data_IF_101274451007
#
_entry.id   IF_101274451007
#
_cell.length_a   1.000
_cell.length_b   1.000
_cell.length_c   1.000
_cell.angle_alpha   90.00
_cell.angle_beta   90.00
_cell.angle_gamma   90.00
#
_symmetry.space_group_name_H-M   'P 1'
#
loop_
_entity.id
_entity.type
_entity.pdbx_description
1 polymer ?
#
# COMPACT_ATOMS: atom_id res chain seq x y z
N UNK A 1 33.00 11.84 -11.18
CA UNK A 1 32.78 13.36 -11.64
C UNK A 1 31.34 13.34 -11.77
N UNK A 2 30.37 12.64 -12.56
CA UNK A 2 29.06 12.23 -13.11
C UNK A 2 28.48 12.52 -11.35
N UNK A 3 28.95 11.58 -10.38
CA UNK A 3 28.02 11.11 -9.19
C UNK A 3 27.89 12.47 -8.19
N UNK A 4 29.25 13.73 -9.03
CA UNK A 4 29.39 14.53 -7.80
C UNK A 4 28.53 15.89 -8.62
N UNK A 5 28.51 15.84 -9.77
CA UNK A 5 27.64 16.73 -10.22
C UNK A 5 26.07 16.21 -10.01
N UNK A 6 25.50 14.92 -9.45
CA UNK A 6 24.01 14.35 -9.26
C UNK A 6 24.46 15.39 -7.81
N UNK A 7 25.10 14.91 -6.99
CA UNK A 7 24.65 15.07 -5.44
C UNK A 7 24.79 16.61 -5.45
N UNK A 8 25.63 17.30 -6.47
CA UNK A 8 25.43 19.41 -6.63
C UNK A 8 24.22 19.49 -6.57
N UNK A 9 23.79 18.77 -7.67
CA UNK A 9 21.81 19.18 -8.19
C UNK A 9 21.05 19.02 -7.28
N UNK A 10 21.24 17.72 -6.65
CA UNK A 10 20.16 17.17 -5.42
C UNK A 10 20.53 17.41 -4.25
N UNK A 11 21.07 18.19 -3.73
CA UNK A 11 22.04 18.89 -2.68
C UNK A 11 22.03 17.37 -0.96
N UNK A 12 23.17 16.61 -2.27
CA UNK A 12 23.89 15.53 -1.25
C UNK A 12 23.15 14.67 -1.69
N UNK A 13 21.38 14.13 -1.92
CA UNK A 13 20.78 13.21 -2.00
C UNK A 13 21.48 12.07 -2.63
N UNK A 14 21.48 10.77 -1.71
CA UNK A 14 21.38 9.39 -2.93
C UNK A 14 20.31 9.65 -3.18
N UNK A 15 20.77 8.38 -4.77
CA UNK A 15 19.12 8.10 -5.47
C UNK A 15 18.82 6.76 -5.44
N UNK A 16 19.73 5.51 -4.49
CA UNK A 16 19.38 4.39 -4.19
C UNK A 16 18.98 4.35 -2.34
N UNK A 17 18.10 4.10 -2.28
CA UNK A 17 17.83 3.55 -0.79
C UNK A 17 17.43 2.45 -0.50
N UNK A 18 18.64 1.78 0.23
CA UNK A 18 18.49 0.20 0.71
C UNK A 18 17.18 0.10 1.79
N UNK A 19 16.03 -1.30 1.03
CA UNK A 19 15.18 -1.68 2.15
C UNK A 19 15.97 -2.96 3.08
N UNK A 20 14.97 -3.22 3.74
CA UNK A 20 15.27 -4.96 4.19
C UNK A 20 15.08 -5.81 3.46
N UNK A 21 14.21 -5.82 2.24
CA UNK A 21 13.80 -6.21 1.29
C UNK A 21 14.33 -5.96 -0.05
N UNK A 22 14.65 -6.76 -1.33
CA UNK A 22 14.84 -6.26 -2.54
C UNK A 22 13.70 -5.61 -3.08
N UNK A 23 11.75 -5.76 -2.58
CA UNK A 23 10.90 -5.28 -3.12
C UNK A 23 10.80 -3.66 -2.24
N UNK A 24 11.50 -3.49 -0.76
CA UNK A 24 11.37 -2.30 -0.28
C UNK A 24 12.53 -1.70 -1.41
N UNK A 25 14.05 -1.90 -1.35
CA UNK A 25 14.69 -1.44 -1.81
C UNK A 25 13.99 -0.78 -3.50
N UNK A 26 12.99 -1.88 -4.20
CA UNK A 26 12.88 -0.57 -5.41
C UNK A 26 11.91 0.54 -5.63
N UNK A 27 11.13 0.02 -4.27
CA UNK A 27 10.16 1.31 -4.60
C UNK A 27 10.88 2.48 -4.21
N UNK A 28 11.96 1.91 -2.96
CA UNK A 28 12.05 3.62 -2.05
C UNK A 28 13.23 4.31 -3.02
N UNK A 29 13.79 3.71 -3.98
CA UNK A 29 15.10 3.35 -5.10
C UNK A 29 14.11 4.61 -6.01
N UNK A 30 12.94 4.14 -6.51
CA UNK A 30 12.22 4.41 -7.90
C UNK A 30 11.21 5.85 -7.18
N UNK A 31 11.00 5.67 -5.79
CA UNK A 31 10.37 7.44 -5.00
C UNK A 31 11.37 8.27 -4.87
N UNK A 32 12.50 7.92 -4.46
CA UNK A 32 13.38 8.68 -4.41
C UNK A 32 14.22 9.42 -5.89
N UNK A 33 14.34 8.52 -6.87
CA UNK A 33 14.51 9.18 -8.00
C UNK A 33 13.15 10.04 -8.65
N UNK A 34 11.60 9.88 -8.17
CA UNK A 34 10.71 10.67 -8.93
C UNK A 34 10.41 11.97 -7.93
N UNK A 35 11.18 11.97 -6.39
CA UNK A 35 11.09 12.90 -5.93
C UNK A 35 12.41 13.99 -6.45
N UNK A 36 13.69 13.59 -6.84
CA UNK A 36 14.70 14.13 -7.68
C UNK A 36 14.46 14.47 -8.84
N UNK A 37 13.02 14.02 -9.47
CA UNK A 37 12.98 14.39 -11.24
C UNK A 37 13.42 15.71 -11.98
N UNK A 38 13.40 17.33 -10.96
CA UNK A 38 13.47 18.33 -11.31
C UNK A 38 14.72 18.60 -11.38
N UNK A 39 15.71 17.73 -10.02
CA UNK A 39 16.79 18.21 -9.90
C UNK A 39 17.50 17.61 -11.47
N UNK A 40 17.27 16.14 -11.35
CA UNK A 40 18.31 15.38 -12.31
C UNK A 40 17.56 16.24 -13.72
N UNK A 41 16.39 16.66 -14.24
CA UNK A 41 16.70 17.41 -15.52
C UNK A 41 17.73 18.35 -15.71
N UNK A 42 17.72 19.38 -14.36
CA UNK A 42 18.14 20.52 -14.43
C UNK A 42 19.66 19.88 -14.71
N UNK A 43 20.56 19.19 -13.85
CA UNK A 43 21.31 18.29 -14.08
C UNK A 43 21.94 18.10 -15.38
N UNK A 44 21.08 17.24 -16.24
CA UNK A 44 21.52 16.64 -17.31
C UNK A 44 21.59 18.02 -18.50
N UNK A 45 20.87 19.31 -18.39
CA UNK A 45 21.27 20.52 -19.28
C UNK A 45 22.28 21.56 -18.70
N UNK A 46 22.83 20.79 -17.27
CA UNK A 46 23.79 22.06 -17.12
C UNK A 46 24.83 21.83 -18.25
N UNK A 47 25.56 22.96 -18.17
CA UNK A 47 27.13 23.30 -18.46
C UNK A 47 27.95 22.23 -18.26
N UNK A 48 27.69 22.44 -17.07
CA UNK A 48 28.59 21.33 -16.02
C UNK A 48 28.48 19.88 -16.07
N UNK A 49 27.46 19.22 -16.20
CA UNK A 49 27.31 18.16 -17.01
C UNK A 49 27.59 18.20 -18.60
N UNK A 50 27.08 19.38 -19.64
CA UNK A 50 27.62 18.92 -20.88
C UNK A 50 28.83 18.93 -21.27
N UNK A 51 29.70 19.50 -20.00
CA UNK A 51 31.34 19.67 -20.52
C UNK A 51 32.24 18.38 -20.13
N UNK A 52 31.74 17.66 -19.54
CA UNK A 52 32.24 16.28 -19.21
C UNK A 52 32.41 15.79 -20.15
N UNK A 53 33.58 14.60 -19.91
CA UNK A 53 33.81 13.45 -20.89
C UNK A 53 32.49 12.67 -20.82
N UNK A 54 32.11 12.23 -19.53
CA UNK A 54 31.21 11.14 -19.10
C UNK A 54 29.49 11.16 -20.08
N UNK A 55 29.36 12.98 -20.30
CA UNK A 55 28.56 13.30 -20.99
C UNK A 55 28.08 12.85 -22.48
N UNK A 56 29.40 12.41 -23.55
CA UNK A 56 29.87 11.97 -24.38
C UNK A 56 29.68 10.56 -24.76
N UNK A 57 29.29 9.76 -23.49
CA UNK A 57 29.51 7.94 -23.32
C UNK A 57 27.87 7.84 -23.81
N UNK A 58 27.57 6.88 -24.70
CA UNK A 58 26.41 5.98 -24.98
C UNK A 58 25.90 5.58 -23.72
N UNK A 59 26.05 5.56 -22.92
CA UNK A 59 25.36 5.10 -21.47
C UNK A 59 24.91 6.52 -20.56
N UNK A 60 25.72 7.40 -20.91
CA UNK A 60 24.86 9.02 -20.82
C UNK A 60 24.11 9.61 -21.27
N UNK A 61 24.67 9.10 -22.53
CA UNK A 61 23.29 9.83 -24.25
C UNK A 61 21.81 9.00 -24.05
N UNK A 62 21.82 7.84 -23.48
CA UNK A 62 20.56 7.02 -23.49
C UNK A 62 20.18 7.72 -21.84
N UNK A 63 21.16 7.72 -20.92
CA UNK A 63 20.42 8.41 -19.70
C UNK A 63 19.33 9.44 -19.57
N UNK A 64 20.32 10.45 -20.66
CA UNK A 64 19.91 12.11 -20.75
C UNK A 64 18.70 11.89 -21.44
N UNK A 65 18.72 11.07 -22.41
CA UNK A 65 17.42 10.83 -23.11
C UNK A 65 15.92 10.46 -22.59
N UNK A 66 16.19 8.91 -21.22
CA UNK A 66 15.12 9.07 -20.65
C UNK A 66 14.50 9.78 -19.31
N UNK A 67 15.60 10.70 -18.74
CA UNK A 67 15.37 11.27 -17.94
C UNK A 67 14.50 12.58 -18.17
N UNK A 68 15.30 13.20 -19.85
CA UNK A 68 14.18 13.90 -20.12
C UNK A 68 12.89 13.36 -20.89
N UNK A 69 12.50 12.48 -20.94
CA UNK A 69 11.04 12.17 -21.09
C UNK A 69 10.44 12.23 -20.27
N UNK A 70 8.84 12.34 -20.81
CA UNK A 70 7.72 13.06 -19.89
C UNK A 70 7.47 11.50 -19.45
N UNK A 71 7.24 10.82 -20.60
CA UNK A 71 6.17 9.49 -20.55
C UNK A 71 7.12 8.35 -19.19
N UNK A 72 8.34 8.93 -19.47
CA UNK A 72 8.72 7.63 -18.51
C UNK A 72 8.56 8.10 -16.92
N UNK A 73 8.41 9.47 -16.41
CA UNK A 73 7.84 9.98 -15.29
C UNK A 73 6.84 9.57 -14.99
N UNK A 74 5.85 9.72 -15.93
CA UNK A 74 4.86 9.18 -16.11
C UNK A 74 4.35 7.90 -15.73
N UNK A 75 5.20 7.10 -15.95
CA UNK A 75 5.19 5.55 -15.71
C UNK A 75 5.69 5.20 -14.53
N UNK A 76 6.85 5.80 -13.93
CA UNK A 76 7.24 6.14 -12.41
C UNK A 76 6.40 6.43 -11.14
N UNK A 77 5.53 7.55 -11.81
CA UNK A 77 4.50 8.03 -11.30
C UNK A 77 3.30 6.88 -10.78
N UNK A 78 3.12 6.59 -12.21
CA UNK A 78 2.00 5.33 -12.11
C UNK A 78 2.33 3.77 -11.22
N UNK A 79 3.80 3.40 -11.35
CA UNK A 79 4.40 2.58 -10.35
C UNK A 79 4.04 2.88 -9.22
N UNK A 80 4.90 3.85 -8.69
CA UNK A 80 4.54 4.68 -7.32
C UNK A 80 3.55 4.41 -6.80
N UNK A 81 2.04 4.40 -7.71
CA UNK A 81 0.83 4.97 -7.11
C UNK A 81 0.50 3.68 -7.04
N UNK A 82 0.21 2.37 -8.10
CA UNK A 82 0.05 1.02 -7.45
C UNK A 82 1.10 0.86 -6.57
N UNK A 83 1.78 0.43 -6.50
CA UNK A 83 2.85 -0.15 -5.61
C UNK A 83 2.82 0.63 -3.71
N UNK A 84 2.50 1.40 -3.81
CA UNK A 84 2.91 2.26 -2.51
C UNK A 84 2.16 1.52 -1.39
N UNK A 85 -0.11 1.35 -1.48
CA UNK A 85 -0.25 0.63 -0.75
C UNK A 85 -0.19 -0.66 -0.90
N UNK A 86 0.55 -1.14 -1.41
CA UNK A 86 0.86 -2.82 -1.56
C UNK A 86 2.15 -2.86 -0.84
N UNK A 87 3.16 -1.97 -0.83
CA UNK A 87 4.39 -1.71 0.36
C UNK A 87 3.41 -1.73 1.84
N UNK A 88 2.58 -1.02 2.30
CA UNK A 88 1.91 -1.27 3.33
C UNK A 88 1.50 -2.29 3.86
N UNK A 89 0.58 -3.06 3.08
CA UNK A 89 -0.07 -4.44 3.26
C UNK A 89 1.60 -5.27 3.40
N UNK A 90 2.76 -5.13 3.08
CA UNK A 90 3.74 -5.89 3.29
C UNK A 90 4.29 -5.48 4.37
N UNK A 91 4.40 -4.62 4.85
CA UNK A 91 5.14 -3.50 6.01
C UNK A 91 4.21 -4.15 7.32
N UNK A 92 2.94 -4.46 7.01
CA UNK A 92 2.09 -4.93 7.74
C UNK A 92 2.34 -6.11 8.49
N UNK A 93 2.37 -6.83 6.96
CA UNK A 93 2.75 -8.54 7.31
C UNK A 93 4.04 -9.24 8.11
N UNK A 94 5.22 -8.42 7.51
CA UNK A 94 6.31 -8.24 7.97
C UNK A 94 6.66 -7.99 9.18
N UNK A 95 5.95 -7.67 9.98
CA UNK A 95 5.69 -7.18 11.24
C UNK A 95 5.60 -8.30 12.43
N UNK A 96 6.74 -8.27 13.41
CA UNK A 96 7.10 -9.50 14.23
C UNK A 96 6.34 -9.56 15.06
N UNK A 97 6.47 -7.76 15.64
CA UNK A 97 5.47 -7.86 17.27
C UNK A 97 4.14 -8.05 17.08
N UNK A 98 3.29 -7.58 15.69
CA UNK A 98 2.13 -7.81 15.96
C UNK A 98 1.56 -8.95 15.16
N UNK A 99 0.76 -10.10 15.41
CA UNK A 99 0.37 -10.71 14.31
C UNK A 99 -0.68 -10.47 13.63
N UNK A 100 -0.19 -10.34 12.11
CA UNK A 100 -1.11 -9.73 10.86
C UNK A 100 -2.32 -10.76 10.72
N UNK A 101 -2.61 -11.63 11.00
CA UNK A 101 -3.81 -12.97 10.35
C UNK A 101 -5.34 -12.05 10.94
N UNK A 102 -5.35 -11.05 11.93
CA UNK A 102 -6.42 -10.55 11.85
C UNK A 102 -6.95 -9.42 11.24
N UNK A 103 -5.45 -8.72 10.64
CA UNK A 103 -5.55 -7.34 9.83
C UNK A 103 -5.23 -7.35 8.32
N UNK A 104 -4.48 -8.52 7.70
CA UNK A 104 -4.32 -8.51 6.16
C UNK A 104 -5.34 -8.54 5.24
N UNK A 105 -6.96 -9.30 5.70
CA UNK A 105 -7.74 -9.29 5.00
C UNK A 105 -8.55 -7.65 4.84
N UNK A 106 -8.68 -7.05 5.46
CA UNK A 106 -8.95 -5.41 5.80
C UNK A 106 -7.95 -4.88 4.71
N UNK A 107 -6.50 -5.08 4.87
CA UNK A 107 -5.47 -4.86 4.34
C UNK A 107 -5.37 -4.13 3.13
N UNK A 108 -5.71 -5.60 2.64
CA UNK A 108 -5.84 -5.69 1.00
C UNK A 108 -6.99 -5.05 0.32
N UNK A 109 -7.95 -5.03 1.20
CA UNK A 109 -9.19 -4.37 0.37
C UNK A 109 -9.18 -2.94 0.57
N UNK A 110 -8.20 -2.27 1.87
CA UNK A 110 -7.72 -0.78 2.09
C UNK A 110 -6.46 -0.54 0.63
N UNK A 111 -5.80 -1.56 0.56
CA UNK A 111 -4.59 -1.04 -0.76
C UNK A 111 -5.88 -1.03 -1.98
N UNK A 112 -6.75 -2.02 -2.23
CA UNK A 112 -7.37 -1.37 -3.73
C UNK A 112 -7.89 -0.35 -3.68
N UNK A 113 -8.52 0.01 -2.44
CA UNK A 113 -9.50 1.57 -2.09
C UNK A 113 -8.23 2.56 -2.65
N UNK A 114 -7.05 2.33 -2.04
CA UNK A 114 -6.09 3.96 -2.01
C UNK A 114 -5.46 3.69 -3.47
N UNK A 115 -5.43 2.77 -4.15
CA UNK A 115 -4.96 2.53 -5.44
C UNK A 115 -5.98 2.97 -6.35
N UNK A 116 -7.44 2.96 -6.17
CA UNK A 116 -8.29 3.47 -7.09
C UNK A 116 -8.31 5.03 -6.38
N UNK A 117 -8.26 5.42 -5.57
CA UNK A 117 -8.49 6.36 -5.06
C UNK A 117 -6.90 7.48 -6.00
N UNK A 118 -6.12 6.55 -5.40
CA UNK A 118 -4.60 7.76 -6.46
C UNK A 118 -5.37 7.39 -7.92
N UNK A 119 -5.63 7.05 -8.57
CA UNK A 119 -6.29 7.14 -9.81
C UNK A 119 -7.35 8.05 -9.83
N UNK A 120 -8.14 8.68 -9.11
CA UNK A 120 -9.24 9.16 -9.39
C UNK A 120 -10.25 8.72 -9.21
N UNK A 121 -10.83 7.51 -9.01
CA UNK A 121 -11.52 6.71 -10.05
C UNK A 121 -11.27 6.29 -10.94
N UNK A 122 -10.58 6.03 -11.58
CA UNK A 122 -10.26 6.10 -13.04
C UNK A 122 -10.05 4.58 -13.43
N UNK A 123 -11.56 3.60 -13.57
CA UNK A 123 -10.71 2.30 -13.39
C UNK A 123 -10.22 1.47 -14.74
N UNK A 124 -9.67 2.29 -15.41
CA UNK A 124 -9.23 1.99 -16.94
C UNK A 124 -7.26 1.84 -16.41
N UNK A 125 -7.40 2.57 -15.39
CA UNK A 125 -5.90 3.23 -14.79
C UNK A 125 -5.62 2.17 -14.36
N UNK A 126 -6.55 1.53 -13.34
CA UNK A 126 -6.08 0.44 -12.08
C UNK A 126 -7.15 -1.26 -12.26
N UNK A 127 -7.72 -1.14 -12.87
CA UNK A 127 -8.34 -2.38 -13.63
C UNK A 127 -6.97 -3.64 -13.86
N UNK A 128 -6.54 -3.47 -14.47
CA UNK A 128 -4.89 -4.40 -14.33
C UNK A 128 -4.81 -4.46 -13.30
N UNK A 129 -4.05 -3.79 -12.59
CA UNK A 129 -3.78 -3.71 -11.25
C UNK A 129 -4.07 -4.75 -10.06
N UNK A 130 -5.72 -4.40 -10.34
CA UNK A 130 -6.66 -5.12 -9.43
C UNK A 130 -6.39 -6.50 -9.85
N UNK A 131 -6.74 -7.04 -11.16
CA UNK A 131 -6.51 -8.41 -11.80
C UNK A 131 -5.36 -9.25 -11.15
N UNK A 132 -4.38 -8.43 -11.32
CA UNK A 132 -3.14 -8.77 -10.54
C UNK A 132 -3.34 -8.94 -9.26
N UNK A 133 -3.52 -8.14 -8.44
CA UNK A 133 -3.94 -7.97 -6.53
C UNK A 133 -4.47 -9.74 -6.56
N UNK A 134 -5.85 -9.39 -7.08
CA UNK A 134 -6.75 -10.60 -6.96
C UNK A 134 -6.29 -12.11 -7.63
N UNK A 135 -5.82 -11.92 -8.37
CA UNK A 135 -5.06 -13.27 -8.93
C UNK A 135 -3.79 -13.66 -8.08
N UNK A 136 -3.55 -12.84 -7.07
CA UNK A 136 -2.29 -13.52 -6.11
C UNK A 136 -2.71 -13.60 -4.90
N UNK A 137 -3.89 -12.58 -4.85
CA UNK A 137 -4.91 -12.71 -3.51
C UNK A 137 -5.34 -14.48 -3.53
N UNK A 138 -6.24 -14.54 -4.51
CA UNK A 138 -7.10 -16.08 -4.39
C UNK A 138 -5.95 -17.33 -4.58
N UNK A 139 -4.75 -17.05 -5.22
CA UNK A 139 -3.76 -18.28 -5.20
C UNK A 139 -3.42 -18.51 -3.89
N UNK A 140 -2.78 -17.26 -2.99
CA UNK A 140 -1.76 -17.68 -2.26
C UNK A 140 -2.23 -17.28 -0.94
N UNK A 141 -3.28 -16.17 -0.58
CA UNK A 141 -3.67 -15.67 0.47
C UNK A 141 -5.11 -15.60 0.97
N UNK A 142 -5.41 -16.24 -0.40
CA UNK A 142 -7.43 -16.17 -0.21
C UNK A 142 -7.76 -17.53 0.89
N UNK A 143 -8.07 -17.29 1.63
CA UNK A 143 -7.75 -18.76 2.86
C UNK A 143 -9.24 -18.71 4.23
N UNK A 144 -9.54 -19.77 3.92
CA UNK A 144 -10.22 -19.93 5.06
C UNK A 144 -9.74 -18.57 6.52
N UNK A 145 -8.58 -19.00 6.53
CA UNK A 145 -8.18 -18.55 7.91
C UNK A 145 -8.02 -16.76 7.69
N UNK A 146 -7.51 -16.14 6.85
CA UNK A 146 -7.47 -14.95 6.97
C UNK A 146 -9.11 -14.14 6.88
N UNK A 147 -9.98 -14.73 6.16
CA UNK A 147 -11.71 -14.37 6.56
C UNK A 147 -11.95 -14.87 7.71
N UNK A 148 -11.63 -15.94 8.45
CA UNK A 148 -11.63 -16.08 9.82
C UNK A 148 -10.82 -14.94 10.66
N UNK A 149 -9.62 -14.73 10.89
CA UNK A 149 -8.46 -13.99 11.04
C UNK A 149 -9.79 -12.49 11.40
N UNK A 150 -9.70 -12.44 10.01
CA UNK A 150 -10.57 -10.53 9.98
C UNK A 150 -12.10 -10.63 10.60
N UNK A 151 -13.19 -11.91 10.89
CA UNK A 151 -14.14 -11.48 11.53
C UNK A 151 -14.29 -11.68 13.54
N UNK A 152 -12.37 -12.67 13.61
CA UNK A 152 -12.33 -12.60 14.98
C UNK A 152 -11.84 -11.63 15.17
N UNK A 153 -11.28 -10.25 14.51
CA UNK A 153 -10.27 -8.77 15.06
C UNK A 153 -11.56 -8.28 15.51
N UNK A 154 -11.57 -7.51 16.96
CA UNK A 154 -12.77 -7.03 17.52
C UNK A 154 -12.91 -5.58 17.34
N UNK A 155 -11.80 -5.03 16.98
CA UNK A 155 -11.61 -3.92 16.15
C UNK A 155 -12.36 -3.75 15.02
N UNK A 156 -12.06 -4.66 14.24
CA UNK A 156 -12.97 -4.45 12.62
C UNK A 156 -14.17 -5.05 12.54
N UNK A 157 -14.46 -5.69 13.35
CA UNK A 157 -16.05 -6.46 13.40
C UNK A 157 -16.74 -5.91 14.53
N UNK A 158 -16.59 -5.01 15.19
CA UNK A 158 -17.46 -4.26 15.57
C UNK A 158 -17.07 -2.30 15.20
N UNK A 159 -16.37 -2.23 14.57
CA UNK A 159 -16.82 -1.05 13.73
C UNK A 159 -17.29 -1.06 12.59
N UNK A 160 -17.43 -2.11 12.15
CA UNK A 160 -17.99 -2.71 10.47
C UNK A 160 -19.42 -3.55 10.83
N UNK A 161 -20.65 -3.72 10.84
CA UNK A 161 -21.02 -4.34 11.12
C UNK A 161 -21.92 -5.17 9.80
N UNK A 162 -21.28 -5.09 8.31
CA UNK A 162 -21.14 -5.22 7.23
C UNK A 162 -20.67 -7.04 7.56
N UNK A 163 -19.11 -6.68 8.07
CA UNK A 163 -18.52 -8.29 8.26
C UNK A 163 -19.46 -9.28 8.52
N UNK A 164 -20.49 -8.99 9.38
CA UNK A 164 -21.19 -10.44 9.91
C UNK A 164 -22.29 -10.88 8.89
N UNK A 165 -22.55 -10.35 7.63
CA UNK A 165 -23.56 -10.39 6.54
C UNK A 165 -22.18 -10.45 5.38
N UNK A 166 -20.73 -10.50 5.25
CA UNK A 166 -20.23 -11.23 4.30
C UNK A 166 -20.07 -12.64 4.41
N UNK A 167 -20.61 -13.31 2.98
CA UNK A 167 -20.94 -14.71 2.91
C UNK A 167 -19.74 -15.15 2.70
N UNK A 168 -18.73 -14.54 2.24
CA UNK A 168 -17.18 -15.08 2.09
C UNK A 168 -16.09 -15.03 3.51
N UNK A 169 -16.77 -14.20 4.17
CA UNK A 169 -15.95 -14.38 6.09
C UNK A 169 -16.66 -14.98 6.48
N UNK A 170 -17.96 -15.21 6.60
CA UNK A 170 -17.96 -15.92 7.40
C UNK A 170 -18.42 -17.21 7.20
N UNK A 171 -18.27 -17.92 5.89
CA UNK A 171 -17.94 -18.87 5.30
C UNK A 171 -16.70 -19.03 5.99
N UNK A 172 -15.78 -18.28 5.54
CA UNK A 172 -14.15 -19.11 6.12
C UNK A 172 -13.97 -18.82 7.55
N UNK A 173 -14.56 -18.09 8.69
CA UNK A 173 -15.08 -18.39 9.96
C UNK A 173 -15.21 -19.98 10.07
N UNK A 174 -16.35 -20.31 9.16
CA UNK A 174 -17.15 -21.61 9.93
C UNK A 174 -16.12 -22.84 9.50
N UNK A 175 -15.68 -22.80 8.27
CA UNK A 175 -14.53 -23.99 7.54
C UNK A 175 -12.79 -23.56 8.48
N UNK A 176 -13.00 -22.95 9.30
CA UNK A 176 -11.94 -22.57 10.32
C UNK A 176 -12.60 -23.25 11.49
N UNK A 177 -13.78 -23.28 11.77
CA UNK A 177 -14.04 -23.76 12.84
C UNK A 177 -14.67 -25.17 12.93
N UNK A 178 -15.04 -25.60 11.99
CA UNK A 178 -14.69 -27.20 11.75
C UNK A 178 -13.64 -28.04 11.78
N UNK A 179 -12.58 -27.21 10.50
CA UNK A 179 -11.33 -27.46 11.14
C UNK A 179 -10.46 -27.61 12.21
N UNK A 180 -10.59 -26.33 12.88
CA UNK A 180 -9.58 -26.43 14.26
C UNK A 180 -10.33 -26.65 15.45
N UNK A 181 -11.64 -27.60 15.54
CA UNK A 181 -12.47 -28.37 16.22
C UNK A 181 -11.91 -29.62 16.74
N UNK A 182 -12.21 -29.94 17.82
CA UNK A 182 -11.82 -30.94 18.59
C UNK A 182 -12.70 -32.42 17.95
N UNK A 183 -13.83 -32.14 18.26
CA UNK A 183 -15.04 -32.65 18.08
C UNK A 183 -16.12 -31.84 17.62
N UNK A 184 -17.43 -32.72 17.23
CA UNK A 184 -18.46 -32.07 16.78
C UNK A 184 -19.31 -31.44 17.52
N UNK A 185 -19.26 -31.98 19.00
CA UNK A 185 -19.78 -30.78 20.56
C UNK A 185 -18.98 -29.53 20.63
N UNK A 186 -17.91 -29.81 20.38
CA UNK A 186 -16.91 -28.41 20.54
C UNK A 186 -17.51 -27.93 19.55
N UNK A 187 -17.64 -28.10 18.14
CA UNK A 187 -18.22 -27.19 16.99
C UNK A 187 -19.59 -26.89 17.20
N UNK A 188 -20.09 -27.76 17.69
CA UNK A 188 -21.67 -26.64 17.95
C UNK A 188 -21.41 -25.47 19.25
N UNK A 189 -20.42 -25.79 20.33
CA UNK A 189 -20.59 -24.83 20.89
C UNK A 189 -19.87 -23.80 20.77
N UNK A 190 -18.83 -23.55 19.60
CA UNK A 190 -18.44 -22.48 18.98
C UNK A 190 -19.25 -22.07 18.22
N UNK A 191 -20.07 -22.61 17.45
CA UNK A 191 -21.18 -21.91 16.83
C UNK A 191 -21.92 -21.63 17.58
N UNK A 192 -22.57 -21.36 18.46
CA UNK A 192 -23.15 -21.32 19.70
C UNK A 192 -22.78 -19.90 20.14
N UNK A 193 -21.53 -20.29 20.67
CA UNK A 193 -20.42 -19.00 21.17
C UNK A 193 -20.32 -17.81 20.22
N UNK A 194 -20.25 -17.80 18.60
CA UNK A 194 -20.53 -16.63 17.53
C UNK A 194 -21.37 -15.61 18.37
N UNK A 195 -22.72 -16.05 18.42
CA UNK A 195 -23.77 -15.17 18.69
C UNK A 195 -23.38 -14.61 19.96
N UNK A 196 -22.45 -14.57 20.68
CA UNK A 196 -22.44 -14.29 22.12
C UNK A 196 -21.37 -12.98 21.64
N UNK A 197 -20.45 -13.10 20.90
CA UNK A 197 -19.40 -12.76 20.27
C UNK A 197 -20.18 -11.43 19.48
N UNK A 198 -21.12 -11.65 18.32
CA UNK A 198 -21.56 -10.86 17.60
C UNK A 198 -22.63 -10.01 18.20
N UNK A 199 -22.97 -9.95 19.03
CA UNK A 199 -23.74 -9.43 20.19
C UNK A 199 -23.11 -8.41 21.15
N UNK A 200 -21.29 -8.73 21.20
CA UNK A 200 -20.88 -8.32 22.15
C UNK A 200 -21.69 -8.48 23.72
N UNK A 201 -21.97 -9.61 24.03
CA UNK A 201 -22.54 -10.06 25.32
C UNK A 201 -21.87 -10.37 26.33
N UNK A 202 -22.13 -10.28 27.49
CA UNK A 202 -20.87 -10.55 28.62
C UNK A 202 -20.01 -10.07 28.69
N UNK A 203 -17.96 -10.62 28.76
CA UNK A 203 -17.37 -9.67 28.91
C UNK A 203 -16.91 -9.30 27.09
N UNK A 204 -17.67 -9.60 26.15
CA UNK A 204 -17.18 -8.20 24.99
C UNK A 204 -17.76 -7.02 25.36
N UNK A 205 -19.19 -6.94 25.82
CA UNK A 205 -19.57 -5.30 25.98
C UNK A 205 -19.15 -4.40 27.41
N UNK A 206 -18.12 -4.84 27.88
CA UNK A 206 -17.99 -3.99 28.94
C UNK A 206 -17.00 -3.37 28.47
N UNK A 207 -17.09 -2.01 28.90
CA UNK A 207 -16.44 -0.64 28.32
C UNK A 207 -14.94 -0.74 28.04
N UNK A 208 -14.27 -1.55 29.19
CA UNK A 208 -12.99 -1.89 29.04
C UNK A 208 -12.67 -2.62 27.93
N UNK A 209 -13.25 -3.30 27.30
CA UNK A 209 -12.70 -4.70 26.24
C UNK A 209 -13.21 -3.71 25.17
N UNK A 210 -13.90 -2.59 24.83
CA UNK A 210 -14.83 -1.73 23.82
C UNK A 210 -13.22 -0.91 23.49
N UNK A 211 -12.26 -0.59 24.59
CA UNK A 211 -11.15 0.39 24.43
C UNK A 211 -10.02 -0.67 24.35
N UNK A 212 -9.99 -1.69 24.50
CA UNK A 212 -8.64 -2.76 24.49
C UNK A 212 -8.72 -3.45 22.74
N UNK A 213 -9.11 -2.41 21.92
CA UNK A 213 -9.27 -3.22 20.41
C UNK A 213 -8.09 -3.35 19.65
N UNK A 214 -6.59 -2.63 20.43
CA UNK A 214 -6.18 -2.86 19.40
C UNK A 214 -4.81 -4.09 19.41
N UNK A 215 -5.09 -5.23 20.20
CA UNK A 215 -4.33 -6.52 20.29
C UNK A 215 -5.39 -7.29 20.50
N UNK A 216 -5.78 -8.11 18.58
CA UNK A 216 -6.67 -9.31 19.45
C UNK A 216 -6.56 -10.16 19.56
N UNK A 217 -5.60 -10.78 19.43
CA UNK A 217 -5.57 -11.95 20.21
C UNK A 217 -5.36 -12.34 21.50
N UNK A 218 -4.81 -11.08 22.11
CA UNK A 218 -4.70 -10.70 23.37
C UNK A 218 -6.08 -10.32 24.59
N UNK A 219 -7.09 -9.22 23.34
CA UNK A 219 -8.03 -8.73 23.90
C UNK A 219 -8.93 -10.36 23.67
N UNK A 220 -8.65 -11.28 23.04
CA UNK A 220 -9.51 -12.43 23.31
C UNK A 220 -9.03 -13.28 24.43
N UNK A 221 -7.50 -13.10 25.24
CA UNK A 221 -7.36 -13.57 26.48
C UNK A 221 -7.86 -13.33 27.40
N UNK A 222 -8.13 -12.07 27.53
CA UNK A 222 -8.76 -11.41 28.13
C UNK A 222 -10.34 -11.32 28.48
N UNK A 223 -11.02 -11.10 27.36
CA UNK A 223 -11.93 -10.68 27.29
C UNK A 223 -12.93 -12.36 26.87
N UNK A 224 -12.41 -12.97 25.96
CA UNK A 224 -13.20 -14.65 25.64
C UNK A 224 -13.53 -15.73 26.90
N UNK A 225 -13.55 -15.19 28.08
CA UNK A 225 -13.37 -16.63 28.73
C UNK A 225 -14.93 -17.12 28.73
N UNK A 226 -15.76 -15.88 28.56
CA UNK A 226 -17.27 -16.79 28.50
C UNK A 226 -18.11 -17.89 26.92
N UNK A 227 -16.84 -17.60 26.17
CA UNK A 227 -16.49 -18.16 24.95
C UNK A 227 -15.55 -19.01 25.03
N UNK A 228 -15.31 -20.01 25.83
CA UNK A 228 -14.27 -20.54 25.66
C UNK A 228 -13.75 -21.49 24.01
N UNK A 229 -14.77 -22.11 23.18
CA UNK A 229 -14.27 -22.83 22.30
C UNK A 229 -14.17 -21.58 21.21
N UNK A 230 -14.65 -20.67 21.31
CA UNK A 230 -14.31 -19.90 20.12
C UNK A 230 -13.39 -18.89 20.77
N UNK A 231 -12.95 -18.62 21.97
CA UNK A 231 -11.75 -18.05 22.58
C UNK A 231 -10.31 -19.06 22.11
N UNK A 232 -10.37 -20.53 22.09
CA UNK A 232 -9.66 -20.89 21.36
C UNK A 232 -9.56 -20.80 19.70
N UNK A 233 -10.11 -21.10 19.44
CA UNK A 233 -10.06 -20.75 17.44
C UNK A 233 -9.43 -19.47 17.35
N UNK A 234 -10.22 -18.25 18.10
CA UNK A 234 -9.49 -17.12 17.64
C UNK A 234 -8.28 -17.09 18.24
N UNK A 235 -7.48 -17.32 19.11
CA UNK A 235 -6.50 -17.10 19.62
C UNK A 235 -5.30 -18.14 19.01
N UNK A 236 -5.63 -18.96 18.60
CA UNK A 236 -4.85 -19.79 17.46
C UNK A 236 -5.03 -19.17 15.87
N UNK A 237 -5.87 -18.67 15.26
CA UNK A 237 -5.99 -18.03 14.13
C UNK A 237 -5.11 -16.46 14.35
N UNK A 238 -5.50 -15.68 15.09
CA UNK A 238 -4.96 -14.58 15.71
C UNK A 238 -3.43 -14.87 15.80
N UNK A 239 -3.06 -15.70 16.39
CA UNK A 239 -1.87 -15.58 16.54
C UNK A 239 -0.70 -15.66 15.76
N UNK A 240 -1.07 -16.52 14.36
CA UNK A 240 -0.47 -16.54 13.45
C UNK A 240 0.09 -15.96 12.38
N UNK A 241 1.22 -16.06 12.16
CA UNK A 241 2.25 -14.97 10.99
C UNK A 241 1.69 -15.19 9.45
N UNK A 242 1.59 -13.77 8.97
CA UNK A 242 1.36 -14.46 7.74
C UNK A 242 2.61 -14.00 6.62
N UNK A 243 3.85 -13.76 6.91
CA UNK A 243 4.74 -13.65 6.56
C UNK A 243 6.09 -14.80 6.70
N UNK A 244 6.61 -14.86 5.83
CA UNK A 244 7.36 -16.14 5.81
C UNK A 244 9.06 -15.04 6.02
N UNK A 245 8.72 -13.98 6.06
CA UNK A 245 10.16 -13.12 6.10
C UNK A 245 10.75 -13.38 7.20
N UNK A 246 10.17 -13.49 8.48
CA UNK A 246 10.41 -13.43 10.03
C UNK A 246 11.55 -14.37 10.32
N UNK A 247 10.93 -16.02 9.52
CA UNK A 247 11.71 -16.97 9.26
C UNK A 247 13.44 -16.26 8.81
N UNK A 248 13.07 -15.58 7.16
CA UNK A 248 14.13 -15.40 6.36
C UNK A 248 15.09 -14.39 7.67
N UNK A 249 15.02 -13.56 8.23
CA UNK A 249 15.56 -12.49 8.89
C UNK A 249 16.73 -13.24 9.88
N UNK A 250 16.38 -14.62 10.96
CA UNK A 250 16.51 -14.98 11.85
C UNK A 250 17.31 -16.39 11.19
N UNK A 251 17.06 -16.61 9.89
CA UNK A 251 18.03 -17.79 9.13
C UNK A 251 19.81 -16.63 8.41
N UNK A 252 19.45 -15.78 8.20
CA UNK A 252 20.41 -14.46 7.64
C UNK A 252 21.03 -14.22 9.00
N UNK A 253 20.42 -14.14 10.46
CA UNK A 253 21.30 -13.99 11.01
C UNK A 253 21.88 -14.68 11.80
N UNK A 254 21.61 -16.18 11.52
CA UNK A 254 22.37 -17.51 11.51
C UNK A 254 23.16 -17.81 10.91
N UNK A 255 23.10 -17.54 9.65
CA UNK A 255 23.94 -17.84 8.40
C UNK A 255 25.13 -16.69 8.89
N UNK A 256 25.22 -15.51 9.36
CA UNK A 256 26.28 -14.73 9.85
C UNK A 256 26.71 -15.35 11.06
N UNK A 257 26.39 -16.23 12.17
CA UNK A 257 26.82 -16.60 12.51
C UNK A 257 27.63 -18.09 12.34
N UNK A 258 26.94 -18.78 11.38
CA UNK A 258 27.48 -19.90 10.63
C UNK A 258 29.02 -19.40 10.58
N UNK A 259 29.17 -17.85 9.47
CA UNK A 259 30.18 -17.68 8.56
C UNK A 259 31.37 -16.86 9.90
N UNK A 260 30.83 -16.62 10.88
CA UNK A 260 31.49 -15.69 12.31
C UNK A 260 32.57 -16.87 12.84
N UNK A 261 32.45 -17.78 13.08
CA UNK A 261 32.98 -18.78 13.37
C UNK A 261 34.58 -18.83 12.77
N UNK A 262 34.94 -17.98 12.01
CA UNK A 262 35.86 -17.56 11.12
C UNK A 262 36.81 -16.10 11.65
N UNK A 263 35.76 -15.31 12.12
CA UNK A 263 36.70 -14.16 12.60
C UNK A 263 35.86 -13.08 13.54
N UNK A 264 36.06 -13.37 14.63
CA UNK A 264 35.63 -12.31 16.03
C UNK A 264 36.36 -10.87 15.71
N UNK A 265 34.94 -10.11 15.63
CA UNK A 265 34.83 -9.02 16.03
C UNK A 265 33.92 -7.93 15.65
N UNK A 266 32.74 -7.60 16.02
CA UNK A 266 32.51 -6.59 16.34
C UNK A 266 30.77 -6.35 16.38
N UNK A 267 30.46 -6.69 17.67
CA UNK A 267 29.30 -6.18 17.89
C UNK A 267 28.76 -5.27 17.84
N UNK A 268 27.65 -4.48 17.30
CA UNK A 268 26.50 -3.25 17.32
C UNK A 268 25.74 -3.45 16.01
N UNK A 269 24.76 -3.90 16.57
CA UNK A 269 23.36 -3.44 15.63
C UNK A 269 21.86 -3.66 16.61
N UNK A 270 22.05 -2.42 17.81
CA UNK A 270 21.08 -2.59 18.18
C UNK A 270 19.54 -2.21 17.42
N UNK A 271 18.87 -2.89 17.09
CA UNK A 271 17.79 -2.73 16.54
C UNK A 271 16.52 -1.48 16.85
N UNK A 272 16.97 -0.85 16.94
CA UNK A 272 15.46 0.11 17.16
C UNK A 272 14.90 0.20 15.50
N UNK A 273 13.93 -0.34 15.75
CA UNK A 273 12.14 -0.06 14.83
C UNK A 273 11.83 1.39 15.90
N UNK A 274 12.80 2.48 15.46
CA UNK A 274 12.30 3.61 16.50
C UNK A 274 11.80 4.28 15.37
N UNK A 275 9.88 4.55 15.97
CA UNK A 275 9.54 6.02 15.07
C UNK A 275 10.11 6.23 13.80
N UNK A 276 10.08 5.57 12.81
CA UNK A 276 9.73 5.98 11.59
C UNK A 276 8.59 5.41 10.75
N UNK A 277 7.90 6.87 10.98
CA UNK A 277 6.44 7.22 10.74
C UNK A 277 6.18 7.73 9.11
N UNK A 278 6.04 6.06 8.67
CA UNK A 278 5.71 6.50 7.18
C UNK A 278 3.99 5.92 7.67
N UNK A 279 3.07 6.86 7.45
CA UNK A 279 1.83 7.26 8.37
C UNK A 279 0.89 6.67 6.63
N UNK A 280 -0.30 6.86 6.37
CA UNK A 280 -1.32 7.03 4.97
C UNK A 280 -1.09 8.65 5.18
N UNK A 281 -0.77 9.57 5.57
CA UNK A 281 -0.67 11.03 5.33
C UNK A 281 0.62 11.02 4.70
N UNK A 282 2.05 10.52 4.56
CA UNK A 282 3.27 10.41 4.40
C UNK A 282 2.90 10.20 2.71
N UNK A 283 2.23 9.34 2.67
CA UNK A 283 2.22 8.58 0.89
C UNK A 283 1.20 9.67 0.42
N UNK A 284 -0.20 10.04 1.15
CA UNK A 284 -0.72 11.00 0.75
C UNK A 284 -0.22 12.38 -0.06
N UNK A 285 0.52 12.67 0.73
CA UNK A 285 1.37 13.90 0.44
C UNK A 285 2.44 13.88 -0.84
N UNK A 286 2.94 12.55 -0.67
CA UNK A 286 4.07 11.85 -1.83
C UNK A 286 3.42 11.68 -3.15
N UNK A 287 2.03 11.59 -3.20
CA UNK A 287 1.15 10.97 -4.67
C UNK A 287 -0.06 11.99 -4.87
N UNK A 288 -0.84 13.16 -3.77
CA UNK A 288 -1.11 13.97 -4.22
C UNK A 288 -2.82 13.28 -3.68
N UNK A 289 -3.12 12.29 -3.08
CA UNK A 289 -4.05 11.89 -2.34
C UNK A 289 -4.31 11.94 -0.81
N UNK A 290 -5.57 12.48 -0.55
CA UNK A 290 -6.23 12.68 0.85
C UNK A 290 -6.66 10.79 1.17
N UNK A 291 -6.59 10.76 2.75
CA UNK A 291 -7.20 9.74 3.34
C UNK A 291 -8.98 9.53 3.34
N UNK A 292 -9.07 8.56 2.52
CA UNK A 292 -10.54 8.77 2.27
C UNK A 292 -11.24 8.55 3.65
N UNK A 293 -12.61 8.98 4.03
CA UNK A 293 -13.70 9.36 4.50
C UNK A 293 -14.27 8.19 5.17
N UNK A 294 -14.55 7.61 6.68
CA UNK A 294 -15.80 5.95 6.32
C UNK A 294 -16.60 6.36 5.76
N UNK A 295 -17.38 7.58 5.37
CA UNK A 295 -18.80 7.49 4.34
C UNK A 295 -18.26 7.50 2.63
N UNK A 296 -17.20 8.18 2.04
CA UNK A 296 -16.78 7.41 0.86
C UNK A 296 -16.27 5.47 0.75
N UNK A 297 -16.12 5.03 2.02
CA UNK A 297 -16.03 3.58 1.89
C UNK A 297 -17.18 2.87 2.18
N UNK A 298 -18.29 3.03 2.13
CA UNK A 298 -19.73 2.58 1.90
C UNK A 298 -19.79 2.90 0.35
N UNK A 299 -19.88 3.43 -0.16
CA UNK A 299 -19.91 4.21 -1.96
C UNK A 299 -19.28 2.94 -2.79
N UNK A 300 -17.52 2.95 -1.91
CA UNK A 300 -16.67 2.26 -2.67
C UNK A 300 -17.45 0.90 -3.06
N UNK A 301 -17.63 0.52 -1.88
CA UNK A 301 -18.21 -1.43 -1.51
C UNK A 301 -18.74 -1.37 -2.43
N UNK A 302 -20.11 -0.81 -2.53
CA UNK A 302 -21.77 -0.48 -3.09
C UNK A 302 -21.06 -0.82 -4.67
N UNK A 303 -19.73 0.31 -4.73
CA UNK A 303 -19.54 -0.13 -6.47
C UNK A 303 -19.04 -1.27 -6.84
N UNK A 304 -18.24 -1.43 -6.32
CA UNK A 304 -17.37 -2.74 -6.40
C UNK A 304 -18.06 -3.62 -6.15
N UNK A 305 -19.54 -3.87 -5.45
CA UNK A 305 -20.27 -4.90 -5.54
C UNK A 305 -21.09 -4.60 -6.67
N UNK A 306 -21.55 -3.73 -6.91
CA UNK A 306 -22.09 -3.58 -8.56
C UNK A 306 -21.57 -3.83 -10.07
N UNK A 307 -20.07 -3.89 -9.36
CA UNK A 307 -19.20 -4.01 -10.78
C UNK A 307 -19.36 -5.55 -11.10
N UNK A 308 -19.64 -6.41 -9.79
CA UNK A 308 -19.87 -7.51 -9.83
C UNK A 308 -21.46 -8.17 -10.25
N UNK A 309 -22.28 -7.27 -10.50
CA UNK A 309 -23.54 -7.59 -10.70
C UNK A 309 -24.08 -6.95 -11.60
N UNK A 310 -23.77 -7.52 -12.97
CA UNK A 310 -24.55 -6.38 -14.13
C UNK A 310 -25.70 -6.96 -14.05
N UNK A 311 -27.02 -5.90 -13.27
CA UNK A 311 -28.14 -5.66 -13.75
C UNK A 311 -28.22 -4.31 -13.49
N UNK A 312 -28.50 -3.48 -14.64
CA UNK A 312 -29.54 -2.25 -15.06
C UNK A 312 -30.26 -1.57 -14.09
N UNK A 313 -29.98 -0.57 -13.28
CA UNK A 313 -31.21 0.50 -12.67
C UNK A 313 -30.45 1.37 -13.04
N UNK A 314 -31.82 2.61 -13.78
CA UNK A 314 -31.31 3.92 -13.63
C UNK A 314 -30.97 4.72 -12.56
N UNK A 315 -29.74 5.75 -12.64
CA UNK A 315 -29.76 6.43 -11.54
C UNK A 315 -29.67 7.98 -11.55
N UNK A 316 -30.45 8.78 -11.33
CA UNK A 316 -30.67 10.13 -11.90
C UNK A 316 -29.10 10.76 -11.17
N UNK A 317 -28.91 11.63 -12.10
CA UNK A 317 -27.02 11.95 -11.83
C UNK A 317 -27.97 13.39 -11.12
N UNK A 318 -26.78 13.83 -10.05
CA UNK A 318 -26.84 15.13 -9.60
C UNK A 318 -25.40 15.81 -10.05
N UNK A 319 -25.73 17.28 -10.67
CA UNK A 319 -24.97 17.84 -11.09
C UNK A 319 -23.91 18.33 -9.36
N UNK A 320 -22.58 18.77 -9.83
CA UNK A 320 -21.96 19.11 -8.81
C UNK A 320 -21.28 20.07 -9.39
N UNK A 321 -20.99 21.46 -9.47
CA UNK A 321 -20.52 22.99 -10.36
C UNK A 321 -19.06 22.50 -9.65
N UNK A 322 -18.24 22.36 -10.51
CA UNK A 322 -16.44 22.34 -10.53
C UNK A 322 -16.59 23.70 -11.14
N UNK A 323 -15.56 24.48 -9.43
CA UNK A 323 -15.65 25.83 -10.02
C UNK A 323 -13.41 25.77 -10.38
N UNK A 324 -13.67 25.85 -11.78
CA UNK A 324 -11.64 26.01 -12.08
C UNK A 324 -11.62 27.24 -11.72
N UNK A 325 -10.18 27.41 -11.34
CA UNK A 325 -9.72 28.90 -11.79
C UNK A 325 -7.95 29.02 -11.61
N UNK A 326 -6.97 28.22 -12.51
CA UNK A 326 -5.87 29.49 -12.22
C UNK A 326 -4.98 29.35 -13.91
N UNK A 327 -5.51 29.93 -14.68
CA UNK A 327 -4.53 30.06 -16.07
C UNK A 327 -3.23 30.73 -15.69
N UNK A 328 -2.22 30.41 -16.34
CA UNK A 328 -0.60 30.85 -16.10
C UNK A 328 -0.68 30.89 -17.58
N UNK A 329 -0.41 32.20 -18.09
CA UNK A 329 -0.15 32.66 -19.55
C UNK A 329 1.09 32.40 -19.44
N UNK A 330 1.75 31.64 -21.18
CA UNK A 330 2.75 31.78 -21.79
C UNK A 330 2.50 32.60 -23.24
N UNK A 331 3.10 33.98 -23.02
CA UNK A 331 3.65 34.80 -23.72
C UNK A 331 4.27 34.40 -24.85
N UNK A 332 3.61 34.37 -26.64
CA UNK A 332 4.92 33.42 -27.71
C UNK A 332 5.27 35.09 -28.39
N UNK A 333 6.55 35.10 -28.43
CA UNK A 333 7.09 36.41 -29.56
C UNK A 333 7.39 35.78 -30.71
N UNK A 334 6.26 35.95 -31.72
CA UNK A 334 6.25 35.97 -32.87
C UNK A 334 7.38 37.06 -33.43
N UNK A 335 8.22 36.39 -33.84
CA UNK A 335 9.17 36.79 -35.32
C UNK A 335 8.48 37.14 -36.46
N UNK A 336 8.54 38.26 -37.14
CA UNK A 336 8.11 38.82 -38.21
C UNK A 336 9.34 39.39 -39.51
N UNK A 337 9.86 38.16 -39.99
CA UNK A 337 10.17 38.63 -41.28
C UNK A 337 9.71 39.71 -42.04
N UNK A 338 10.47 40.40 -42.46
CA UNK A 338 10.28 41.52 -43.69
C UNK A 338 10.94 41.29 -44.78
N UNK A 339 10.58 40.99 -45.64
CA UNK A 339 10.90 41.12 -47.11
C UNK A 339 9.97 41.89 -48.03
N UNK A 340 10.67 42.42 -49.20
CA UNK A 340 10.37 43.18 -50.14
C UNK A 340 9.32 43.43 -50.94
N UNK A 341 8.34 44.07 -51.53
CA UNK A 341 8.31 44.47 -53.02
C UNK A 341 8.13 45.99 -53.34
N UNK A 342 8.63 46.18 -53.88
CA UNK A 342 8.90 47.78 -54.67
C UNK A 342 7.68 47.64 -55.73
N UNK A 343 6.66 47.99 -55.96
CA UNK A 343 6.11 48.38 -57.26
C UNK A 343 5.60 49.68 -57.41
N UNK A 344 6.42 50.77 -58.29
CA UNK A 344 6.45 52.08 -58.63
C UNK A 344 5.05 51.99 -60.12
N UNK A 345 4.36 53.28 -59.62
CA UNK A 345 4.32 54.13 -61.10
C UNK A 345 3.20 55.11 -60.70
N UNK A 346 3.45 56.50 -60.85
CA UNK A 346 2.69 57.95 -61.65
C UNK A 346 1.73 58.04 -60.66
N UNK A 347 1.32 59.28 -61.07
CA UNK A 347 1.88 60.62 -60.99
C UNK A 347 2.00 61.75 -60.46
#
# INVERSE_FOLDING_TARGET
>A
MALNIMRSHTGGAELIRSGVTRFATTFLTLQRLYKQKHNLRRMFVSELWLNTKTAKEAKAKRAYAIVLMTSFWNEVLYSLKAMGALVEVLRLVDNEKRPAMGYIYEAMDRAKESISNAFNGNERRYSEIFEIIDKRWECQLHRPLHAAGHFLNPRHFYSDPNIAKDTEVTDGLYACIERLSIDETWNDKALTEIGQYRRGTSSFGIPSALLALQFASEWWIMYGNHCPHLQSIAIKVLSLTCSSSGCERNWSTFEHLEEDDDKNGSLENELVFGDDGLTWGDIGDAIGADEPTIVTRNRSRLATTMLNQNEELDVEEVEFESSDDEQDNLNVMELRSEDEADVDVEE
#
